data_IF_106475730147
#
_entry.id   IF_106475730147
#
_cell.length_a   1.000
_cell.length_b   1.000
_cell.length_c   1.000
_cell.angle_alpha   90.00
_cell.angle_beta   90.00
_cell.angle_gamma   90.00
#
_symmetry.space_group_name_H-M   'P 1'
#
loop_
_entity.id
_entity.type
_entity.pdbx_description
1 polymer ?
#
# COMPACT_ATOMS: atom_id res chain seq x y z
N UNK A 1 -15.61 9.62 24.55
CA UNK A 1 -14.09 9.42 24.74
C UNK A 1 -13.29 9.30 23.48
N UNK A 2 -12.32 9.71 23.44
CA UNK A 2 -11.65 10.32 22.44
C UNK A 2 -10.59 9.21 22.07
N UNK A 3 -10.39 8.25 21.40
CA UNK A 3 -9.27 7.79 21.49
C UNK A 3 -7.99 8.17 20.48
N UNK A 4 -6.72 8.04 21.16
CA UNK A 4 -5.80 8.49 21.13
C UNK A 4 -5.57 7.79 19.21
N UNK A 5 -4.83 8.48 18.36
CA UNK A 5 -4.61 8.27 16.59
C UNK A 5 -3.44 7.59 16.89
N UNK A 6 -2.37 7.67 17.34
CA UNK A 6 -1.54 6.87 18.13
C UNK A 6 -1.57 5.06 18.35
N UNK A 7 -2.88 5.21 18.98
CA UNK A 7 -3.24 3.54 18.99
C UNK A 7 -3.52 2.79 17.44
N UNK A 8 -3.88 4.28 16.53
CA UNK A 8 -4.54 3.26 14.94
C UNK A 8 -3.44 3.02 14.70
N UNK A 9 -1.96 3.02 14.53
CA UNK A 9 -0.76 2.93 13.98
C UNK A 9 -0.18 1.50 14.39
N UNK A 10 -0.04 0.94 13.72
CA UNK A 10 0.36 -0.18 13.76
C UNK A 10 1.77 -0.57 14.61
N UNK A 11 2.36 -1.95 15.38
CA UNK A 11 3.97 -1.70 15.90
C UNK A 11 4.61 -1.61 14.84
N UNK A 12 5.89 -1.49 15.46
CA UNK A 12 6.77 -2.10 13.84
C UNK A 12 6.43 -3.24 13.45
N UNK A 13 6.62 -4.37 14.39
CA UNK A 13 5.89 -5.67 14.11
C UNK A 13 4.82 -6.06 13.21
N UNK A 14 3.81 -5.81 13.71
CA UNK A 14 2.87 -5.44 12.90
C UNK A 14 3.05 -5.28 11.53
N UNK A 15 3.56 -3.78 11.34
CA UNK A 15 3.66 -3.37 10.12
C UNK A 15 4.77 -4.39 9.34
N UNK A 16 5.81 -4.92 9.59
CA UNK A 16 6.71 -6.03 9.00
C UNK A 16 5.71 -6.72 8.74
N UNK A 17 4.81 -7.65 9.47
CA UNK A 17 4.37 -8.78 9.18
C UNK A 17 3.20 -7.98 8.20
N UNK A 18 2.66 -7.55 8.52
CA UNK A 18 1.98 -6.80 7.03
C UNK A 18 2.67 -7.22 5.88
N UNK A 19 3.71 -6.00 5.95
CA UNK A 19 4.28 -6.06 4.45
C UNK A 19 4.98 -7.63 4.29
N UNK A 20 5.53 -8.32 4.95
CA UNK A 20 5.53 -9.64 4.47
C UNK A 20 4.75 -10.22 4.27
N UNK A 21 3.19 -10.26 4.19
CA UNK A 21 2.40 -11.11 3.90
C UNK A 21 1.50 -10.23 2.77
N UNK A 22 1.68 -9.29 2.33
CA UNK A 22 1.48 -8.21 1.56
C UNK A 22 1.84 -7.13 0.13
N UNK A 23 3.19 -7.30 0.65
CA UNK A 23 4.00 -6.16 0.35
C UNK A 23 4.81 -6.55 -0.74
N UNK A 24 4.92 -5.84 -1.91
CA UNK A 24 6.13 -5.84 -2.97
C UNK A 24 7.29 -6.31 -2.82
N UNK A 25 7.45 -7.42 -4.00
CA UNK A 25 8.74 -7.85 -3.55
C UNK A 25 9.77 -7.18 -4.54
N UNK A 26 11.44 -6.98 -4.76
CA UNK A 26 12.22 -6.50 -5.89
C UNK A 26 12.06 -7.17 -7.15
N UNK A 27 11.90 -6.78 -8.06
CA UNK A 27 11.83 -7.44 -9.07
C UNK A 27 12.29 -6.54 -10.23
N UNK A 28 13.29 -7.04 -11.01
CA UNK A 28 13.87 -6.13 -12.15
C UNK A 28 14.54 -4.90 -11.16
N UNK A 29 14.04 -3.93 -12.22
CA UNK A 29 14.28 -2.88 -11.25
C UNK A 29 12.66 -2.28 -10.69
N UNK A 30 11.97 -2.62 -10.06
CA UNK A 30 10.95 -2.53 -9.80
C UNK A 30 11.14 -1.85 -7.80
N UNK A 31 11.53 -1.31 -7.42
CA UNK A 31 11.94 -0.96 -6.40
C UNK A 31 11.02 -0.12 -4.84
N UNK A 32 9.55 -0.94 -5.54
CA UNK A 32 8.39 0.07 -5.00
C UNK A 32 8.18 -0.96 -3.71
N UNK A 33 7.97 0.49 -2.46
CA UNK A 33 7.49 -0.65 -1.03
C UNK A 33 6.57 -0.37 -0.75
N UNK A 34 5.93 -1.20 -1.39
CA UNK A 34 4.20 -1.16 -1.76
C UNK A 34 3.43 -2.04 -1.22
N UNK A 35 2.32 -2.13 -0.94
CA UNK A 35 1.07 -3.20 -0.56
C UNK A 35 -0.04 -2.70 -1.71
N UNK A 36 -0.83 -4.04 -2.46
CA UNK A 36 -2.20 -4.05 -3.02
C UNK A 36 -3.03 -4.28 -2.27
N UNK A 37 -4.52 -3.62 -2.61
CA UNK A 37 -5.19 -4.32 -1.91
C UNK A 37 -7.01 -3.55 -2.06
N UNK A 38 -7.60 -4.16 -2.53
CA UNK A 38 -9.14 -3.49 -2.72
C UNK A 38 -9.76 -3.28 -1.02
N UNK A 39 -9.34 -3.18 0.08
CA UNK A 39 -9.65 -2.74 1.61
C UNK A 39 -9.09 -1.86 1.79
N UNK A 40 -9.26 -0.52 1.79
CA UNK A 40 -9.00 0.75 1.80
C UNK A 40 -8.27 1.17 3.69
N UNK A 41 -9.52 -0.11 4.39
CA UNK A 41 -8.36 -0.46 5.54
C UNK A 41 -6.90 -0.60 5.69
N UNK A 42 -6.58 -2.02 4.93
CA UNK A 42 -5.45 -2.26 5.09
C UNK A 42 -3.96 -1.86 4.38
N UNK A 43 -4.83 -0.59 3.64
CA UNK A 43 -3.73 0.47 2.61
C UNK A 43 -3.49 1.93 3.51
N UNK A 44 -4.63 1.99 4.03
CA UNK A 44 -4.58 3.15 4.80
C UNK A 44 -3.51 2.77 6.02
N UNK A 45 -3.61 1.70 6.94
CA UNK A 45 -2.82 1.14 8.14
C UNK A 45 -1.05 0.85 7.49
N UNK A 46 -1.09 0.54 6.22
CA UNK A 46 0.45 0.85 5.96
C UNK A 46 0.62 1.94 5.40
N UNK A 47 0.41 2.82 4.91
CA UNK A 47 0.72 4.10 4.82
C UNK A 47 1.24 5.02 6.08
N UNK A 48 0.16 4.72 6.87
CA UNK A 48 0.66 5.56 8.25
C UNK A 48 1.95 4.50 9.17
N UNK A 49 1.76 3.53 9.12
CA UNK A 49 3.00 2.70 9.69
C UNK A 49 4.36 3.30 8.68
N UNK A 50 4.22 3.32 7.38
CA UNK A 50 5.44 2.95 6.50
C UNK A 50 5.95 4.73 6.99
N UNK A 51 4.81 6.09 6.88
CA UNK A 51 5.03 7.23 7.48
C UNK A 51 5.84 7.83 8.80
N UNK A 52 5.83 6.47 9.44
CA UNK A 52 5.99 6.80 10.68
C UNK A 52 7.37 6.26 10.95
N UNK A 53 7.30 5.19 10.20
CA UNK A 53 8.38 4.59 10.75
C UNK A 53 10.22 4.77 9.83
N UNK A 54 9.66 5.16 8.55
CA UNK A 54 10.71 5.65 7.77
C UNK A 54 10.70 7.45 7.62
N UNK A 55 9.67 7.93 8.34
CA UNK A 55 9.61 9.97 8.22
C UNK A 55 9.06 10.14 6.76
N UNK A 56 8.32 9.34 5.90
CA UNK A 56 7.87 9.90 4.40
C UNK A 56 6.92 10.81 5.11
N UNK A 57 7.07 11.53 3.83
CA UNK A 57 6.23 12.75 3.41
C UNK A 57 5.12 12.35 2.53
N UNK A 58 3.75 12.91 2.90
CA UNK A 58 2.61 12.39 2.12
C UNK A 58 3.07 12.52 0.36
N UNK A 59 3.82 13.44 0.34
CA UNK A 59 3.83 13.67 -0.92
C UNK A 59 5.40 12.89 -1.97
N UNK A 60 5.71 11.98 -1.61
CA UNK A 60 6.18 10.67 -1.91
C UNK A 60 5.20 9.75 -2.15
N UNK A 61 4.20 9.78 -1.66
CA UNK A 61 3.48 8.62 -1.80
C UNK A 61 2.13 8.42 -3.21
N UNK A 62 2.66 7.36 -3.81
CA UNK A 62 2.11 6.90 -4.89
C UNK A 62 0.97 5.95 -5.03
N UNK A 63 -0.30 6.54 -6.03
CA UNK A 63 -0.89 5.16 -6.10
C UNK A 63 -1.18 5.35 -7.40
N UNK A 64 -1.75 3.79 -7.30
CA UNK A 64 -2.17 3.26 -8.84
C UNK A 64 -3.10 2.22 -8.96
N UNK A 65 -4.15 2.74 -9.83
CA UNK A 65 -5.60 1.75 -9.25
C UNK A 65 -5.41 0.81 -10.47
N UNK A 66 -6.07 -0.41 -10.21
CA UNK A 66 -5.91 -1.52 -11.22
C UNK A 66 -7.66 -1.81 -11.55
N UNK A 67 -8.17 -1.38 -12.78
CA UNK A 67 -9.71 -0.83 -12.88
C UNK A 67 -10.07 -2.32 -14.42
N UNK A 68 -11.41 -2.46 -14.17
CA UNK A 68 -11.93 -2.73 -15.16
C UNK A 68 -12.32 -1.71 -16.14
N UNK A 69 -12.15 -2.49 -17.66
CA UNK A 69 -12.79 -1.69 -18.50
C UNK A 69 -13.79 -0.31 -18.95
N UNK A 70 -14.96 -0.77 -18.02
CA UNK A 70 -16.58 -0.52 -17.86
C UNK A 70 -16.13 0.38 -16.43
N UNK A 71 -15.21 0.92 -15.37
CA UNK A 71 -15.32 1.35 -14.37
C UNK A 71 -15.21 2.58 -14.55
N UNK A 72 -15.54 3.68 -13.49
CA UNK A 72 -15.98 4.72 -13.70
C UNK A 72 -14.52 5.49 -12.74
N UNK A 73 -13.35 5.45 -13.86
CA UNK A 73 -11.82 6.33 -12.99
C UNK A 73 -12.05 7.31 -12.26
N UNK A 74 -12.80 7.97 -12.55
CA UNK A 74 -12.85 9.13 -11.96
C UNK A 74 -13.69 9.20 -10.61
N UNK A 75 -14.65 8.43 -10.39
CA UNK A 75 -15.74 7.73 -9.01
C UNK A 75 -14.38 6.88 -8.34
N UNK A 76 -13.29 6.71 -8.93
CA UNK A 76 -12.61 5.42 -8.41
C UNK A 76 -11.47 6.51 -8.03
N UNK A 77 -10.53 7.50 -8.04
CA UNK A 77 -9.76 7.77 -7.90
C UNK A 77 -10.77 8.62 -6.83
N UNK A 78 -11.70 9.42 -6.74
CA UNK A 78 -12.18 10.06 -5.73
C UNK A 78 -12.39 9.74 -4.72
N UNK A 79 -12.52 7.83 -4.44
CA UNK A 79 -13.17 7.48 -3.22
C UNK A 79 -11.58 6.83 -2.53
N UNK A 80 -10.91 6.57 -3.42
CA UNK A 80 -9.21 6.10 -3.00
C UNK A 80 -8.77 7.83 -2.15
N UNK A 81 -8.97 8.57 -2.68
CA UNK A 81 -7.86 9.78 -2.24
C UNK A 81 -9.31 10.34 -1.32
N UNK A 82 -10.19 10.21 -0.79
CA UNK A 82 -11.14 10.02 0.28
C UNK A 82 -10.49 9.69 1.37
N UNK A 83 -10.94 8.50 1.02
CA UNK A 83 -10.32 7.36 1.97
C UNK A 83 -9.01 7.08 2.52
N UNK A 84 -8.01 7.79 1.71
CA UNK A 84 -6.61 7.93 2.25
C UNK A 84 -6.01 8.97 2.73
N UNK A 85 -6.97 10.46 2.29
CA UNK A 85 -6.21 11.54 2.70
C UNK A 85 -5.90 11.96 2.26
N UNK A 86 -5.71 11.80 0.91
CA UNK A 86 -4.83 11.99 -0.58
C UNK A 86 -5.00 12.73 -1.44
N UNK A 87 -4.22 13.74 -1.85
CA UNK A 87 -4.40 14.29 -3.50
C UNK A 87 -4.74 13.78 -4.31
N UNK A 88 -5.37 13.97 -5.39
CA UNK A 88 -5.25 13.39 -6.95
C UNK A 88 -3.95 13.32 -7.61
N UNK A 89 -3.48 14.46 -7.14
CA UNK A 89 -1.92 14.32 -7.75
C UNK A 89 -1.07 13.20 -7.45
N UNK A 90 -1.40 12.09 -6.23
CA UNK A 90 -0.88 11.39 -5.81
C UNK A 90 -1.13 10.00 -6.58
N UNK A 91 -2.20 10.19 -7.55
CA UNK A 91 -2.29 9.31 -8.90
C UNK A 91 -1.79 8.94 -10.07
N UNK A 92 -0.69 7.79 -10.28
CA UNK A 92 0.14 7.64 -11.51
C UNK A 92 -1.21 7.20 -12.65
N UNK A 93 -0.51 6.63 -13.28
CA UNK A 93 -1.71 5.98 -14.36
C UNK A 93 -2.32 4.68 -14.10
N UNK A 94 -3.76 4.68 -14.02
CA UNK A 94 -4.27 3.27 -14.01
C UNK A 94 -3.52 2.07 -14.72
N UNK A 95 -3.81 1.28 -14.43
CA UNK A 95 -4.31 -0.12 -14.88
C UNK A 95 -5.11 -0.38 -15.26
N UNK A 96 -5.85 -1.09 -16.59
CA UNK A 96 -6.91 -1.05 -16.97
C UNK A 96 -6.81 -2.85 -17.66
N UNK A 97 -7.61 -3.32 -16.73
CA UNK A 97 -7.75 -4.78 -17.78
C UNK A 97 -8.14 -5.12 -18.55
N UNK A 98 -7.34 -6.16 -19.33
CA UNK A 98 -7.55 -6.30 -21.09
C UNK A 98 -9.18 -6.55 -20.76
N UNK A 99 -10.21 -7.48 -20.01
CA UNK A 99 -11.10 -8.03 -20.03
C UNK A 99 -12.16 -7.36 -18.53
N UNK A 100 -13.74 -7.58 -18.98
CA UNK A 100 -14.35 -7.31 -18.19
C UNK A 100 -14.37 -8.25 -17.36
N UNK A 101 -14.08 -8.06 -16.12
CA UNK A 101 -14.01 -9.40 -15.27
C UNK A 101 -15.73 -9.64 -14.90
N UNK A 102 -15.82 -10.96 -14.74
CA UNK A 102 -17.37 -10.98 -14.46
C UNK A 102 -17.00 -10.89 -12.71
N UNK A 103 -16.49 -10.67 -11.95
CA UNK A 103 -16.24 -10.06 -10.53
C UNK A 103 -16.15 -8.77 -10.46
N UNK A 104 -17.19 -8.09 -10.11
CA UNK A 104 -17.45 -6.93 -10.09
C UNK A 104 -17.79 -6.52 -8.67
N UNK A 105 -16.53 -7.53 -7.49
CA UNK A 105 -16.71 -7.27 -6.51
C UNK A 105 -16.27 -5.81 -5.62
N UNK A 106 -15.12 -5.19 -6.91
CA UNK A 106 -14.61 -4.25 -6.01
C UNK A 106 -14.94 -3.09 -6.81
N UNK A 107 -16.31 -2.33 -6.25
CA UNK A 107 -16.36 -1.37 -6.90
C UNK A 107 -15.68 -0.50 -7.42
N UNK A 108 -14.87 -0.04 -6.52
CA UNK A 108 -13.55 0.86 -6.98
C UNK A 108 -12.15 0.76 -7.13
N UNK A 109 -12.61 -0.43 -7.95
CA UNK A 109 -11.47 -1.34 -7.95
C UNK A 109 -9.75 -1.62 -7.14
N UNK A 110 -8.67 -1.87 -7.61
CA UNK A 110 -7.89 -2.07 -6.57
C UNK A 110 -7.04 -1.34 -6.33
N UNK A 111 -6.01 -1.00 -5.18
CA UNK A 111 -4.87 -0.04 -5.07
C UNK A 111 -4.06 -0.34 -4.51
N UNK A 112 -2.62 -0.14 -5.42
CA UNK A 112 -1.70 -0.64 -5.08
C UNK A 112 -0.80 1.33 -4.77
N UNK A 113 -0.03 0.58 -3.07
CA UNK A 113 -0.08 2.33 -2.81
C UNK A 113 1.40 1.74 -2.06
N UNK A 114 2.26 2.93 -2.43
CA UNK A 114 3.25 2.93 -1.42
C UNK A 114 4.13 3.93 -2.11
N UNK A 115 5.80 3.86 -1.86
CA UNK A 115 6.75 4.75 -2.19
C UNK A 115 7.81 4.49 -3.49
N UNK A 116 8.63 4.97 -3.90
CA UNK A 116 9.67 4.58 -4.71
C UNK A 116 10.62 5.02 -3.90
N UNK A 117 11.59 3.42 -3.46
CA UNK A 117 12.68 3.72 -2.88
C UNK A 117 13.47 2.33 -2.67
N UNK A 118 14.51 2.16 -3.34
CA UNK A 118 15.16 0.66 -3.00
C UNK A 118 15.45 0.94 -1.65
N UNK A 119 16.13 1.65 -0.91
CA UNK A 119 16.64 1.73 0.52
C UNK A 119 15.68 1.54 1.43
N UNK A 120 14.79 1.79 1.73
CA UNK A 120 13.77 1.23 2.49
C UNK A 120 12.97 0.01 1.91
N UNK A 121 12.95 -0.39 0.68
CA UNK A 121 12.72 -1.75 0.82
C UNK A 121 13.71 -2.94 1.04
N UNK A 122 14.55 -2.44 1.00
CA UNK A 122 16.09 -3.32 1.13
C UNK A 122 15.69 -3.43 2.88
N UNK A 123 15.34 -2.37 3.50
CA UNK A 123 15.74 -2.47 4.54
C UNK A 123 14.60 -3.14 5.50
N UNK A 124 13.41 -2.98 4.56
CA UNK A 124 12.41 -3.52 5.59
C UNK A 124 12.72 -5.26 5.47
N UNK A 125 12.61 -5.78 4.19
CA UNK A 125 13.07 -7.01 3.83
C UNK A 125 14.22 -7.60 5.07
N UNK A 126 15.06 -6.79 5.10
CA UNK A 126 16.24 -7.46 5.82
C UNK A 126 15.59 -7.41 7.51
N UNK A 127 14.78 -6.38 7.92
CA UNK A 127 13.91 -6.11 9.49
C UNK A 127 13.34 -7.41 9.42
N UNK A 128 12.25 -8.03 8.30
CA UNK A 128 11.42 -9.21 8.49
C UNK A 128 12.04 -10.17 8.45
N UNK A 129 13.56 -10.67 7.42
CA UNK A 129 14.25 -11.71 7.96
C UNK A 129 14.80 -11.49 9.61
N UNK A 130 15.23 -11.00 9.61
CA UNK A 130 15.62 -10.76 11.42
C UNK A 130 14.64 -11.34 12.13
N UNK A 131 13.05 -10.43 11.99
CA UNK A 131 12.00 -10.58 13.04
C UNK A 131 12.01 -11.94 12.89
N UNK A 132 11.80 -12.52 12.05
CA UNK A 132 10.70 -13.87 11.56
C UNK A 132 11.54 -14.89 11.08
N UNK A 133 12.23 -14.65 10.45
CA UNK A 133 12.79 -15.95 9.62
C UNK A 133 14.16 -16.71 10.19
N UNK A 134 15.22 -15.34 10.66
CA UNK A 134 16.18 -15.92 11.69
C UNK A 134 16.02 -16.71 12.57
N UNK A 135 15.02 -16.45 13.37
CA UNK A 135 14.31 -17.44 14.20
C UNK A 135 14.21 -18.26 14.05
N UNK A 136 13.29 -19.05 13.08
CA UNK A 136 13.19 -19.97 12.75
C UNK A 136 14.03 -21.00 11.49
N UNK A 137 15.18 -20.28 11.43
CA UNK A 137 16.14 -20.76 10.22
C UNK A 137 16.87 -21.50 10.88
N UNK A 138 17.07 -21.44 12.21
CA UNK A 138 17.76 -22.16 13.62
C UNK A 138 17.88 -23.46 13.39
#
# INVERSE_FOLDING_TARGET
MKRSKRKDILSKREGLMLYWCEGDRPSGRNYMVAVTSSNSFIIKKFLAWVRKYFDISKRRIRLSLHLWPDSDEKKAKDYWAEQLGLPLSSFTKSYIKPKSGKNRKYAYGICRAGINSKKILMRIIDEIEREFVDEVGE
#
